data_IF_124302236607
#
_entry.id   IF_124302236607
#
_cell.length_a   1.000
_cell.length_b   1.000
_cell.length_c   1.000
_cell.angle_alpha   90.00
_cell.angle_beta   90.00
_cell.angle_gamma   90.00
#
_symmetry.space_group_name_H-M   'P 1'
#
loop_
_entity.id
_entity.type
_entity.pdbx_description
1 polymer ?
#
# COMPACT_ATOMS: atom_id res chain seq x y z
N UNK A 1 14.27 -12.30 22.85
CA UNK A 1 13.65 -11.24 22.72
C UNK A 1 12.48 -10.98 21.54
N UNK A 2 11.46 -11.49 21.76
CA UNK A 2 11.09 -12.22 19.89
C UNK A 2 10.34 -10.82 19.59
N UNK A 3 10.61 -10.59 18.15
CA UNK A 3 10.58 -9.74 17.11
C UNK A 3 8.38 -9.74 16.71
N UNK A 4 8.00 -10.61 17.59
CA UNK A 4 6.59 -10.63 17.09
C UNK A 4 5.77 -9.76 18.28
N UNK A 5 5.94 -8.66 18.89
CA UNK A 5 5.20 -8.30 19.72
C UNK A 5 4.82 -6.60 18.79
N UNK A 6 5.34 -6.44 18.20
CA UNK A 6 4.78 -4.88 17.13
C UNK A 6 3.14 -4.91 16.75
N UNK A 7 3.12 -5.59 16.80
CA UNK A 7 1.49 -5.59 15.68
C UNK A 7 0.45 -6.32 15.52
N UNK A 8 -0.30 -6.15 16.71
CA UNK A 8 -1.61 -6.80 17.09
C UNK A 8 -2.01 -5.52 18.00
N UNK A 9 -2.91 -4.36 17.68
CA UNK A 9 -3.74 -3.66 17.92
C UNK A 9 -3.54 -2.03 17.98
N UNK A 10 -2.20 -1.92 17.79
CA UNK A 10 -1.77 -0.11 17.75
C UNK A 10 -1.72 0.19 15.90
N UNK A 11 -2.27 1.57 15.46
CA UNK A 11 -1.52 1.90 14.39
C UNK A 11 -0.67 1.96 14.22
N UNK A 12 -0.05 2.22 12.88
CA UNK A 12 1.63 2.54 12.24
C UNK A 12 1.75 3.86 12.95
N UNK A 13 3.27 3.37 13.94
CA UNK A 13 4.06 4.25 13.69
C UNK A 13 4.47 5.30 12.46
N UNK A 14 4.86 6.25 12.05
CA UNK A 14 5.94 6.66 11.58
C UNK A 14 6.60 5.70 10.41
N UNK A 15 7.30 4.91 11.47
CA UNK A 15 8.35 4.91 10.68
C UNK A 15 7.15 3.12 9.68
N UNK A 16 6.54 2.51 10.59
CA UNK A 16 5.75 1.61 10.03
C UNK A 16 4.63 2.36 9.16
N UNK A 17 4.48 3.15 8.47
CA UNK A 17 3.35 3.92 7.59
C UNK A 17 4.55 3.91 6.24
N UNK A 18 6.21 4.79 6.57
CA UNK A 18 6.94 4.66 5.49
C UNK A 18 7.01 3.32 5.18
N UNK A 19 7.79 2.40 5.76
CA UNK A 19 7.53 0.73 5.55
C UNK A 19 6.28 0.16 4.69
N UNK A 20 4.98 0.51 5.29
CA UNK A 20 3.92 -0.04 4.21
C UNK A 20 3.39 0.89 3.31
N UNK A 21 3.76 2.29 2.84
CA UNK A 21 4.33 2.69 1.68
C UNK A 21 4.45 2.10 0.61
N UNK A 22 6.54 1.86 0.92
CA UNK A 22 7.39 1.66 0.50
C UNK A 22 6.82 0.18 -0.55
N UNK A 23 6.04 -1.18 0.91
CA UNK A 23 6.12 -2.09 0.50
C UNK A 23 5.02 -2.67 -0.49
N UNK A 24 3.79 -2.02 -0.59
CA UNK A 24 2.75 -1.63 -1.39
C UNK A 24 3.49 -1.58 -3.00
N UNK A 25 4.75 -0.56 -2.86
CA UNK A 25 5.18 -0.52 -4.25
C UNK A 25 6.52 -1.84 -4.43
N UNK A 26 6.68 -2.11 -3.70
CA UNK A 26 7.17 -3.27 -4.04
C UNK A 26 6.38 -4.69 -4.77
N UNK A 27 5.51 -4.77 -3.54
CA UNK A 27 4.05 -6.08 -4.27
C UNK A 27 3.91 -5.32 -5.88
N UNK A 28 3.86 -4.23 -5.99
CA UNK A 28 2.87 -3.69 -7.32
C UNK A 28 4.40 -3.77 -8.31
N UNK A 29 5.60 -4.71 -8.19
CA UNK A 29 6.43 -4.75 -9.24
C UNK A 29 7.76 -3.55 -9.04
N UNK A 30 7.51 -2.73 -8.62
CA UNK A 30 8.59 -1.59 -8.16
C UNK A 30 9.85 -2.33 -7.51
N UNK A 31 11.10 -1.81 -7.90
CA UNK A 31 12.28 -2.14 -6.53
C UNK A 31 12.73 -0.91 -5.65
N UNK A 32 12.20 -0.56 -4.57
CA UNK A 32 13.30 0.25 -4.15
C UNK A 32 14.61 0.57 -4.27
N UNK A 33 15.77 0.89 -4.30
CA UNK A 33 17.05 0.55 -4.96
C UNK A 33 17.69 1.58 -3.75
N UNK A 34 17.51 2.62 -3.42
CA UNK A 34 17.87 3.47 -2.24
C UNK A 34 16.76 4.36 -1.75
N UNK A 35 17.07 5.02 -0.43
CA UNK A 35 16.22 5.75 0.12
C UNK A 35 17.05 6.48 1.61
N UNK A 36 16.89 7.62 1.58
CA UNK A 36 17.15 8.77 3.15
C UNK A 36 16.17 9.12 3.45
N UNK A 37 16.56 9.63 4.51
CA UNK A 37 15.93 10.42 5.47
C UNK A 37 16.11 12.17 5.64
N UNK A 38 17.14 12.36 4.83
CA UNK A 38 17.53 13.35 4.84
C UNK A 38 17.13 14.48 3.70
N UNK A 39 17.39 15.70 3.63
CA UNK A 39 17.02 16.28 2.43
C UNK A 39 15.53 16.24 2.24
N UNK A 40 14.61 16.22 3.06
CA UNK A 40 13.33 16.35 3.27
C UNK A 40 12.52 14.86 3.17
N UNK A 41 13.71 13.82 2.80
CA UNK A 41 13.26 12.37 3.00
C UNK A 41 13.16 12.06 1.00
N UNK A 42 13.82 11.31 0.66
CA UNK A 42 14.04 10.56 -1.03
C UNK A 42 13.73 9.19 -0.83
N UNK A 43 13.39 8.81 -2.05
CA UNK A 43 13.19 7.51 -2.80
C UNK A 43 14.10 7.75 -4.10
N UNK A 44 14.79 6.05 -4.40
CA UNK A 44 15.25 5.78 -5.52
C UNK A 44 14.38 4.68 -6.23
N UNK A 45 13.58 4.68 -7.06
CA UNK A 45 12.54 3.21 -7.33
C UNK A 45 12.78 3.01 -8.80
N UNK A 46 12.53 1.88 -9.33
CA UNK A 46 12.82 1.32 -10.62
C UNK A 46 11.43 0.76 -10.72
N UNK A 47 10.60 1.00 -11.81
CA UNK A 47 9.25 0.86 -12.56
C UNK A 47 9.77 -0.54 -12.64
N UNK A 48 8.37 -1.44 -13.08
CA UNK A 48 8.48 -3.18 -13.28
C UNK A 48 8.65 -2.60 -14.76
N UNK A 49 9.20 -2.22 -15.74
CA UNK A 49 8.95 -1.31 -16.68
C UNK A 49 10.44 -1.51 -17.04
N UNK A 50 11.63 -1.05 -16.05
CA UNK A 50 12.62 -0.84 -15.40
C UNK A 50 13.12 0.99 -16.01
N UNK A 51 12.03 1.63 -16.00
CA UNK A 51 12.11 3.09 -15.72
C UNK A 51 12.92 3.37 -14.27
N UNK A 52 14.17 3.73 -13.63
CA UNK A 52 14.67 4.49 -12.48
C UNK A 52 14.12 5.99 -12.58
N UNK A 53 13.15 6.00 -11.41
CA UNK A 53 12.41 6.95 -10.56
C UNK A 53 12.90 7.86 -9.42
N UNK A 54 13.66 8.83 -9.45
CA UNK A 54 14.11 9.54 -8.40
C UNK A 54 13.15 9.97 -7.84
N UNK A 55 12.60 9.79 -6.28
CA UNK A 55 11.59 10.76 -5.90
C UNK A 55 11.68 11.48 -4.53
N UNK A 56 11.43 12.85 -4.24
CA UNK A 56 11.74 13.61 -2.92
C UNK A 56 10.47 14.15 -2.66
N UNK A 57 10.55 14.57 -1.19
CA UNK A 57 9.07 14.96 -0.82
C UNK A 57 8.84 16.96 -1.05
N UNK A 58 9.95 17.58 -1.14
CA UNK A 58 10.64 18.91 -1.41
C UNK A 58 12.08 19.09 -1.87
N UNK A 59 12.40 20.39 -2.09
CA UNK A 59 13.06 19.94 -3.61
C UNK A 59 14.48 20.84 -3.75
N UNK A 60 15.39 19.91 -4.26
CA UNK A 60 16.59 20.52 -4.83
C UNK A 60 16.09 19.85 -6.52
N UNK A 61 15.90 20.64 -7.02
CA UNK A 61 15.48 20.67 -8.79
C UNK A 61 15.37 19.36 -9.37
N UNK A 62 14.65 19.18 -10.40
CA UNK A 62 14.18 17.77 -11.42
C UNK A 62 13.96 16.46 -10.76
N UNK A 63 12.98 16.48 -9.87
CA UNK A 63 12.02 15.24 -9.57
C UNK A 63 11.17 15.41 -10.41
N UNK A 64 10.63 15.01 -11.46
CA UNK A 64 9.92 14.65 -12.26
C UNK A 64 8.77 14.27 -11.52
N UNK A 65 7.38 15.35 -11.55
CA UNK A 65 6.01 14.82 -11.30
C UNK A 65 5.63 14.39 -12.65
N UNK A 66 5.83 12.91 -12.10
CA UNK A 66 5.87 11.45 -14.01
C UNK A 66 4.57 11.25 -13.87
N UNK A 67 3.03 12.04 -13.66
CA UNK A 67 2.16 12.59 -13.88
C UNK A 67 1.74 13.76 -14.18
N UNK A 68 1.88 14.56 -15.15
CA UNK A 68 1.18 16.27 -15.58
C UNK A 68 -0.31 15.90 -15.35
N UNK A 69 -0.84 16.36 -13.88
CA UNK A 69 -2.11 16.90 -13.60
C UNK A 69 -3.17 16.91 -14.95
N UNK A 70 -3.65 16.33 -14.62
CA UNK A 70 -4.61 16.32 -16.15
C UNK A 70 -5.68 17.79 -15.51
N UNK A 71 -6.00 18.83 -16.04
CA UNK A 71 -6.55 19.89 -16.12
C UNK A 71 -7.84 19.90 -15.52
N UNK A 72 -8.54 19.73 -15.05
CA UNK A 72 -9.41 19.51 -13.90
C UNK A 72 -10.35 19.14 -13.21
N UNK A 73 -9.53 18.11 -12.88
CA UNK A 73 -9.30 17.07 -11.34
C UNK A 73 -8.19 17.29 -10.70
N UNK A 74 -8.69 17.80 -9.13
CA UNK A 74 -8.28 17.23 -7.61
C UNK A 74 -6.80 16.07 -8.13
N UNK A 75 -5.66 16.73 -8.14
CA UNK A 75 -4.64 15.72 -8.81
C UNK A 75 -4.96 14.26 -7.74
N UNK A 76 -5.33 13.24 -7.72
CA UNK A 76 -5.10 11.92 -6.82
C UNK A 76 -3.63 11.76 -5.99
N UNK A 77 -3.52 11.53 -4.73
CA UNK A 77 -2.19 11.45 -4.00
C UNK A 77 -1.18 10.35 -4.66
N UNK A 78 0.37 10.95 -4.77
CA UNK A 78 0.60 9.86 -5.59
C UNK A 78 1.63 9.15 -3.87
N UNK A 79 1.39 7.61 -3.68
CA UNK A 79 2.06 6.95 -2.79
C UNK A 79 4.04 7.19 -2.79
N UNK A 80 4.56 7.53 -3.90
CA UNK A 80 6.04 7.52 -3.60
C UNK A 80 5.76 9.22 -2.47
N UNK A 81 5.47 10.13 -3.57
CA UNK A 81 5.71 11.34 -2.70
C UNK A 81 5.60 11.26 -1.17
N UNK A 82 4.40 10.35 -1.07
CA UNK A 82 4.00 10.40 0.83
C UNK A 82 4.80 9.35 1.49
N UNK A 83 5.48 8.72 0.80
CA UNK A 83 6.80 7.98 1.42
C UNK A 83 8.12 8.71 1.50
N UNK A 84 8.02 9.70 0.69
CA UNK A 84 9.42 10.39 1.01
C UNK A 84 8.53 11.67 2.21
N UNK A 85 7.60 11.70 2.33
CA UNK A 85 7.14 12.34 3.38
C UNK A 85 6.74 11.99 4.94
N UNK A 86 6.92 10.65 4.81
CA UNK A 86 7.07 9.63 5.99
C UNK A 86 8.53 9.68 6.60
N UNK A 87 9.45 9.21 5.25
CA UNK A 87 10.81 9.13 5.71
C UNK A 87 11.04 10.37 6.53
N UNK A 88 11.14 12.14 5.54
CA UNK A 88 11.12 13.10 6.28
C UNK A 88 10.63 13.12 7.50
N UNK A 89 9.69 13.10 8.22
CA UNK A 89 8.97 12.59 9.40
C UNK A 89 9.41 11.47 10.46
N UNK A 90 10.78 10.71 9.79
CA UNK A 90 10.87 9.82 10.55
C UNK A 90 12.25 10.33 11.50
N UNK A 91 12.81 11.65 10.68
CA UNK A 91 13.93 12.14 11.00
C UNK A 91 13.20 13.22 11.96
N UNK A 92 12.76 14.06 11.69
CA UNK A 92 11.79 15.08 12.75
C UNK A 92 11.68 14.77 13.96
N UNK A 93 11.35 13.43 13.74
CA UNK A 93 10.97 12.30 15.22
C UNK A 93 12.38 12.62 16.31
N UNK A 94 13.42 12.36 16.00
CA UNK A 94 14.58 12.65 16.50
C UNK A 94 15.23 13.71 17.06
N UNK A 95 14.22 14.68 17.60
CA UNK A 95 14.31 15.26 19.25
C UNK A 95 14.70 14.82 20.41
N UNK A 96 14.14 13.65 20.60
CA UNK A 96 14.56 13.36 22.03
C UNK A 96 15.34 12.35 22.54
N UNK A 97 15.88 11.50 21.70
CA UNK A 97 17.06 10.41 22.06
C UNK A 97 18.37 10.79 20.00
N UNK A 98 18.69 10.72 20.29
CA UNK A 98 20.10 10.73 18.84
C UNK A 98 20.23 9.79 18.00
N UNK A 99 19.37 8.51 18.60
CA UNK A 99 19.54 6.99 17.98
C UNK A 99 18.43 6.59 17.05
N UNK A 100 17.22 7.59 17.15
CA UNK A 100 15.80 7.28 16.84
C UNK A 100 15.77 7.14 15.14
N UNK A 101 16.92 8.15 14.45
CA UNK A 101 16.37 8.21 13.13
C UNK A 101 17.80 7.16 11.92
N UNK A 102 18.43 6.93 12.61
CA UNK A 102 19.21 5.88 12.17
C UNK A 102 18.68 4.90 12.02
N UNK A 103 17.92 4.49 13.43
CA UNK A 103 17.18 3.17 14.01
C UNK A 103 16.20 2.62 12.87
N UNK A 104 15.19 4.42 12.48
CA UNK A 104 14.24 4.27 11.49
C UNK A 104 14.97 3.46 10.27
N UNK A 105 15.60 3.99 9.44
CA UNK A 105 16.15 3.44 8.18
C UNK A 105 16.62 2.61 8.27
N UNK A 106 17.08 1.80 9.28
CA UNK A 106 18.11 0.33 9.73
C UNK A 106 16.63 -0.78 9.62
N UNK A 107 15.57 -0.59 10.09
CA UNK A 107 14.33 -0.89 10.49
C UNK A 107 13.56 -1.24 8.92
N UNK A 108 13.95 0.31 8.35
CA UNK A 108 13.03 0.18 7.28
C UNK A 108 12.97 -0.53 5.54
N UNK A 109 14.91 -0.64 6.39
CA UNK A 109 15.53 -1.40 5.01
C UNK A 109 15.47 -2.92 5.61
N UNK A 110 15.63 -3.31 6.57
CA UNK A 110 15.64 -4.53 6.95
C UNK A 110 14.36 -5.17 6.51
N UNK A 111 13.48 -4.74 6.90
CA UNK A 111 12.04 -5.41 6.78
C UNK A 111 12.19 -5.38 4.73
N UNK A 112 12.08 -4.68 4.05
CA UNK A 112 12.35 -4.48 2.96
C UNK A 112 12.93 -5.79 2.42
N UNK A 113 14.45 -5.82 2.76
CA UNK A 113 15.35 -6.79 2.54
C UNK A 113 14.40 -7.84 3.03
N UNK A 114 13.94 -8.29 4.12
CA UNK A 114 13.38 -9.86 4.57
C UNK A 114 11.95 -9.99 4.12
N UNK A 115 11.46 -8.97 3.16
CA UNK A 115 9.76 -8.87 2.71
C UNK A 115 8.61 -8.92 3.88
N UNK A 116 8.62 -9.10 4.91
CA UNK A 116 8.20 -9.20 5.96
C UNK A 116 7.16 -8.15 5.83
N UNK A 117 5.82 -8.72 5.62
CA UNK A 117 4.19 -8.19 5.84
C UNK A 117 3.92 -6.96 6.46
N UNK A 118 3.85 -5.95 5.38
CA UNK A 118 3.38 -4.66 6.64
C UNK A 118 2.46 -4.66 7.23
N UNK A 119 1.38 -5.08 7.36
CA UNK A 119 -0.13 -5.40 8.35
C UNK A 119 -0.97 -4.51 7.56
N UNK A 120 -1.67 -4.15 8.76
CA UNK A 120 -2.89 -3.14 8.82
C UNK A 120 -2.34 -1.33 8.45
N UNK A 121 -2.70 -1.10 7.07
CA UNK A 121 -2.39 0.69 7.18
C UNK A 121 -3.21 1.33 8.08
N UNK A 122 -1.87 2.98 8.61
CA UNK A 122 -3.00 3.49 9.32
C UNK A 122 -4.11 4.00 9.07
N UNK A 123 -5.02 4.53 9.63
CA UNK A 123 -6.62 4.48 9.52
C UNK A 123 -6.74 6.16 7.93
N UNK A 124 -5.16 6.62 8.10
CA UNK A 124 -5.55 8.06 7.22
C UNK A 124 -4.88 7.16 5.92
N UNK A 125 -3.89 6.45 6.07
CA UNK A 125 -2.98 6.04 4.66
C UNK A 125 -4.41 5.28 4.02
N UNK A 126 -5.34 4.26 4.46
CA UNK A 126 -5.89 3.41 4.28
C UNK A 126 -7.72 4.26 3.44
N UNK A 127 -7.62 5.62 3.76
CA UNK A 127 -8.42 6.36 3.28
C UNK A 127 -8.34 6.79 2.04
N UNK A 128 -7.19 7.21 1.72
CA UNK A 128 -6.72 7.49 0.65
C UNK A 128 -6.82 6.91 -0.39
N UNK A 129 -6.93 7.90 -1.75
CA UNK A 129 -7.60 7.10 -3.22
C UNK A 129 -6.07 7.05 -4.03
N UNK A 130 -5.03 6.65 -3.52
CA UNK A 130 -3.63 6.62 -3.98
C UNK A 130 -3.65 6.14 -5.50
N UNK A 131 -3.21 6.86 -6.25
CA UNK A 131 -2.72 6.20 -7.54
C UNK A 131 -2.61 5.19 -7.78
N UNK A 132 -2.90 4.25 -8.66
CA UNK A 132 -2.20 2.59 -8.52
C UNK A 132 -1.54 2.91 -9.68
N UNK A 133 -0.07 1.81 -9.43
CA UNK A 133 1.43 2.09 -10.13
C UNK A 133 1.19 1.91 -11.58
N UNK A 134 -0.04 1.24 -11.88
CA UNK A 134 -0.39 0.77 -13.01
C UNK A 134 -1.75 1.44 -13.87
N UNK A 135 -0.94 1.52 -15.25
CA UNK A 135 -2.45 2.62 -15.98
C UNK A 135 -2.18 3.82 -16.44
N UNK A 136 -1.76 4.46 -17.58
CA UNK A 136 -2.53 6.06 -17.83
C UNK A 136 -3.46 6.74 -17.59
N UNK A 137 -4.78 5.84 -17.31
CA UNK A 137 -6.04 6.17 -16.78
C UNK A 137 -6.09 5.55 -15.96
N UNK A 138 -6.32 6.30 -14.41
CA UNK A 138 -6.66 5.98 -13.13
C UNK A 138 -8.04 5.66 -12.95
N UNK A 139 -8.28 4.54 -12.35
CA UNK A 139 -10.10 4.13 -11.49
C UNK A 139 -10.78 5.30 -11.14
N UNK A 140 -11.52 4.88 -10.74
CA UNK A 140 -12.59 5.90 -10.09
C UNK A 140 -11.81 5.76 -8.82
N UNK A 141 -11.58 6.68 -7.85
CA UNK A 141 -11.78 6.92 -6.38
C UNK A 141 -12.12 5.59 -5.19
N UNK A 142 -13.16 5.65 -4.93
CA UNK A 142 -14.09 4.17 -5.19
C UNK A 142 -13.28 3.06 -4.92
N UNK A 143 -13.05 2.87 -6.18
CA UNK A 143 -12.33 1.21 -6.97
C UNK A 143 -10.81 1.14 -6.20
N UNK A 144 -9.71 2.71 -6.64
CA UNK A 144 -8.40 2.90 -5.82
C UNK A 144 -8.64 2.60 -4.85
N UNK A 145 -9.35 2.83 -3.52
CA UNK A 145 -9.54 2.40 -2.18
C UNK A 145 -9.94 0.90 -1.69
N UNK A 146 -10.75 0.59 -2.51
CA UNK A 146 -11.02 -0.91 -2.48
C UNK A 146 -9.75 -1.76 -2.48
N UNK A 147 -9.22 -1.04 -4.04
CA UNK A 147 -8.34 -1.81 -4.31
C UNK A 147 -6.84 -2.11 -3.44
N UNK A 148 -6.56 -0.72 -2.62
CA UNK A 148 -5.32 -0.77 -1.79
C UNK A 148 -6.00 -1.68 -0.49
N UNK A 149 -7.45 -1.78 0.00
CA UNK A 149 -7.71 -2.60 0.93
C UNK A 149 -7.17 -4.01 0.73
N UNK A 150 -7.94 -4.49 -0.70
CA UNK A 150 -7.94 -5.90 -1.27
C UNK A 150 -6.84 -6.32 -1.49
N UNK A 151 -5.48 -5.60 -1.72
CA UNK A 151 -4.24 -5.71 -1.62
C UNK A 151 -3.60 -6.00 -0.79
N UNK A 152 -3.36 -5.24 0.74
CA UNK A 152 -3.41 -5.25 2.01
C UNK A 152 -3.69 -6.72 2.46
N UNK A 153 -4.86 -7.28 2.21
CA UNK A 153 -5.09 -9.01 2.30
C UNK A 153 -4.61 -9.77 1.73
N UNK A 154 -4.15 -9.55 0.47
CA UNK A 154 -3.68 -10.26 -0.45
C UNK A 154 -1.95 -10.17 0.22
N UNK A 155 -1.41 -9.61 -0.21
CA UNK A 155 -0.40 -9.53 0.38
C UNK A 155 0.46 -9.65 1.55
N UNK A 156 -0.71 -8.96 2.70
CA UNK A 156 -0.16 -8.63 3.89
C UNK A 156 -0.28 -9.99 4.98
N UNK A 157 -1.79 -10.41 4.20
CA UNK A 157 -2.91 -11.44 5.36
C UNK A 157 -2.42 -12.55 4.74
N UNK A 158 -1.90 -13.11 3.09
CA UNK A 158 -2.02 -14.33 2.27
C UNK A 158 -3.31 -14.35 2.23
N UNK A 159 -4.17 -13.72 2.09
CA UNK A 159 -5.46 -13.85 1.50
C UNK A 159 -6.21 -14.00 -0.06
N UNK A 160 -7.02 -14.86 -0.47
CA UNK A 160 -7.58 -15.05 -1.94
C UNK A 160 -8.43 -14.82 -1.64
N UNK A 161 -9.04 -13.62 -2.24
CA UNK A 161 -10.27 -13.00 -3.04
C UNK A 161 -10.89 -14.19 -4.14
N UNK A 162 -12.14 -14.30 -3.96
CA UNK A 162 -12.18 -15.17 -5.08
C UNK A 162 -13.58 -14.30 -5.98
N UNK A 163 -14.63 -13.93 -5.58
CA UNK A 163 -15.14 -13.01 -5.85
C UNK A 163 -15.90 -11.21 -5.01
N UNK A 164 -16.31 -10.98 -5.61
CA UNK A 164 -17.04 -8.94 -5.11
C UNK A 164 -18.27 -8.76 -5.80
N UNK A 165 -18.78 -8.22 -4.83
CA UNK A 165 -20.26 -7.64 -5.29
C UNK A 165 -20.65 -6.39 -4.26
N UNK A 166 -21.82 -5.80 -4.76
CA UNK A 166 -22.14 -5.03 -3.95
C UNK A 166 -22.88 -4.79 -2.53
N UNK A 167 -22.93 -6.54 -2.07
CA UNK A 167 -23.17 -7.19 -0.85
C UNK A 167 -22.08 -7.38 -0.22
N UNK A 168 -20.90 -7.57 -0.83
CA UNK A 168 -19.43 -8.22 0.20
C UNK A 168 -18.28 -8.87 -0.71
N UNK A 169 -17.53 -9.34 -0.24
CA UNK A 169 -16.90 -9.97 -1.06
C UNK A 169 -16.25 -11.89 0.05
N UNK A 170 -16.19 -12.55 -1.16
CA UNK A 170 -15.34 -14.06 -1.02
C UNK A 170 -13.90 -14.38 -0.84
N UNK A 171 -13.73 -14.99 0.38
CA UNK A 171 -12.09 -15.13 0.03
C UNK A 171 -12.22 -15.96 1.11
N UNK A 172 -10.68 -16.88 0.85
CA UNK A 172 -9.91 -17.76 1.76
C UNK A 172 -9.02 -17.22 2.61
N UNK A 173 -8.67 -17.33 3.69
CA UNK A 173 -7.70 -16.89 4.49
C UNK A 173 -6.59 -17.85 4.28
N UNK A 174 -5.56 -17.32 4.78
CA UNK A 174 -4.27 -18.39 4.78
C UNK A 174 -4.48 -19.79 5.87
N UNK A 175 -5.69 -19.88 6.98
CA UNK A 175 -5.68 -20.34 7.97
C UNK A 175 -7.50 -21.13 7.62
N UNK A 176 -7.77 -20.08 6.95
CA UNK A 176 -9.26 -20.77 6.29
C UNK A 176 -9.44 -22.26 5.91
N UNK A 177 -10.68 -23.10 6.63
CA UNK A 177 -10.37 -24.84 5.83
C UNK A 177 -11.53 -24.31 4.25
N UNK A 178 -12.64 -23.57 4.51
CA UNK A 178 -13.60 -23.41 3.56
C UNK A 178 -13.40 -21.75 3.08
N UNK A 179 -14.09 -21.46 2.35
CA UNK A 179 -14.41 -20.15 1.45
C UNK A 179 -15.27 -19.21 2.49
N UNK A 180 -15.01 -17.97 2.61
CA UNK A 180 -16.00 -17.32 3.64
C UNK A 180 -16.17 -15.98 3.04
N UNK A 181 -17.61 -15.61 3.48
CA UNK A 181 -18.50 -14.49 3.10
C UNK A 181 -18.37 -13.09 3.41
N UNK A 182 -17.87 -12.15 3.19
CA UNK A 182 -17.45 -11.44 4.04
C UNK A 182 -18.45 -9.98 3.32
N UNK A 183 -19.76 -9.98 4.21
CA UNK A 183 -21.19 -9.07 4.04
C UNK A 183 -20.57 -7.26 3.99
N UNK A 184 -21.23 -6.40 3.22
CA UNK A 184 -20.79 -5.27 3.29
C UNK A 184 -21.97 -5.02 4.86
N UNK A 185 -22.76 -5.38 5.64
CA UNK A 185 -23.60 -5.00 6.60
C UNK A 185 -22.86 -5.19 7.79
N UNK A 186 -21.34 -5.88 8.04
CA UNK A 186 -20.55 -6.79 8.98
C UNK A 186 -20.36 -5.33 10.21
N UNK A 187 -20.28 -5.77 11.38
CA UNK A 187 -20.01 -4.92 12.33
C UNK A 187 -18.88 -3.38 12.29
N UNK A 188 -18.95 -2.62 12.15
CA UNK A 188 -17.78 -1.88 12.35
C UNK A 188 -16.77 -2.13 13.39
N UNK A 189 -16.07 -2.79 12.70
CA UNK A 189 -14.52 -3.75 13.33
C UNK A 189 -13.29 -2.40 12.65
N UNK A 190 -12.00 -2.43 13.25
CA UNK A 190 -10.98 -1.96 12.63
C UNK A 190 -10.39 -2.95 11.48
N UNK A 191 -10.65 -4.23 11.08
CA UNK A 191 -9.96 -5.08 9.91
C UNK A 191 -10.02 -4.24 8.96
N UNK A 192 -9.13 -4.60 8.37
CA UNK A 192 -9.29 -4.62 6.67
C UNK A 192 -9.96 -5.09 5.81
N UNK A 193 -10.68 -6.47 6.36
CA UNK A 193 -11.65 -7.20 5.60
C UNK A 193 -12.70 -6.33 5.58
N UNK A 194 -12.95 -6.01 6.74
CA UNK A 194 -14.82 -5.52 7.19
C UNK A 194 -14.25 -3.54 6.45
N UNK A 195 -13.04 -3.12 6.31
CA UNK A 195 -13.07 -1.85 5.32
C UNK A 195 -13.26 -2.05 4.02
N UNK A 196 -12.76 -3.15 3.53
CA UNK A 196 -13.31 -3.34 2.12
C UNK A 196 -14.57 -3.83 1.77
N UNK A 197 -15.38 -4.50 2.68
CA UNK A 197 -16.47 -4.80 2.53
C UNK A 197 -17.44 -3.65 1.90
N UNK A 198 -17.33 -2.80 3.28
CA UNK A 198 -17.44 -1.43 3.02
C UNK A 198 -17.30 -0.30 2.14
N UNK A 199 -16.67 -0.87 1.08
CA UNK A 199 -16.22 0.10 0.21
C UNK A 199 -17.10 -0.75 -1.00
N UNK A 200 -17.22 -1.71 -1.07
CA UNK A 200 -17.57 -2.23 -2.21
C UNK A 200 -19.51 -2.05 -2.68
N UNK A 201 -20.41 -1.64 -2.01
CA UNK A 201 -21.49 -0.76 -2.27
C UNK A 201 -21.15 0.60 -3.10
N UNK A 202 -19.96 1.34 -2.41
CA UNK A 202 -19.81 2.65 -3.41
C UNK A 202 -18.83 2.27 -4.50
N UNK A 203 -18.67 1.48 -4.48
CA UNK A 203 -17.90 0.64 -5.63
C UNK A 203 -18.69 -0.09 -7.01
N UNK A 204 -19.78 -0.37 -6.33
CA UNK A 204 -21.12 -0.69 -7.21
C UNK A 204 -21.86 0.61 -7.49
N UNK A 205 -21.81 1.38 -6.95
CA UNK A 205 -22.74 2.88 -7.32
C UNK A 205 -22.13 3.20 -8.56
N UNK A 206 -20.50 3.54 -8.70
CA UNK A 206 -19.95 4.22 -9.27
C UNK A 206 -19.66 3.10 -10.76
N UNK A 207 -20.34 2.15 -10.76
CA UNK A 207 -19.83 1.22 -12.11
C UNK A 207 -18.94 0.37 -11.89
N UNK A 208 -18.06 0.36 -10.78
CA UNK A 208 -16.43 0.27 -10.47
C UNK A 208 -16.10 -1.59 -10.68
N UNK A 209 -17.38 -1.94 -10.16
CA UNK A 209 -17.76 -3.59 -9.88
C UNK A 209 -16.40 -4.71 -11.02
N UNK A 210 -16.80 -4.50 -11.97
CA UNK A 210 -15.60 -5.31 -13.06
C UNK A 210 -14.68 -4.44 -13.30
N UNK A 211 -14.25 -3.43 -13.27
CA UNK A 211 -12.93 -2.92 -12.94
C UNK A 211 -12.14 -3.34 -11.88
N UNK A 212 -13.10 -3.11 -10.78
CA UNK A 212 -12.18 -4.14 -9.28
C UNK A 212 -11.81 -5.52 -9.06
N UNK A 213 -12.52 -6.06 -9.96
CA UNK A 213 -12.49 -7.41 -9.76
C UNK A 213 -11.44 -7.79 -10.74
N UNK A 214 -11.34 -7.49 -12.20
CA UNK A 214 -10.52 -7.60 -12.93
C UNK A 214 -8.64 -7.11 -12.05
N UNK A 215 -8.87 -5.84 -11.44
CA UNK A 215 -7.17 -5.74 -10.76
C UNK A 215 -6.87 -6.54 -9.47
N UNK A 216 -8.06 -6.95 -9.58
CA UNK A 216 -7.92 -7.85 -8.18
C UNK A 216 -7.31 -9.48 -8.54
N UNK A 217 -7.67 -9.76 -9.47
CA UNK A 217 -7.50 -10.80 -10.01
C UNK A 217 -6.25 -10.73 -11.24
N UNK A 218 -6.16 -9.87 -11.59
CA UNK A 218 -4.32 -9.51 -12.13
C UNK A 218 -3.54 -9.60 -11.43
N UNK A 219 -3.14 -9.02 -10.01
CA UNK A 219 -2.57 -8.54 -8.76
C UNK A 219 -2.68 -9.76 -8.68
N UNK A 220 -3.49 -10.57 -8.17
CA UNK A 220 -3.22 -11.91 -7.21
C UNK A 220 -2.36 -13.15 -8.35
N UNK A 221 -2.96 -13.11 -9.73
CA UNK A 221 -1.93 -13.70 -10.56
C UNK A 221 -0.56 -13.84 -11.12
N UNK A 222 -0.11 -12.42 -10.81
CA UNK A 222 1.43 -11.67 -10.74
C UNK A 222 2.04 -12.01 -9.23
N UNK A 223 1.40 -11.81 -8.30
CA UNK A 223 2.11 -12.45 -7.16
C UNK A 223 2.24 -13.90 -7.29
N UNK A 224 1.54 -14.76 -7.93
CA UNK A 224 1.53 -15.91 -7.44
C UNK A 224 3.08 -16.12 -8.82
N UNK A 225 2.71 -15.84 -9.59
CA UNK A 225 3.17 -15.78 -10.81
C UNK A 225 5.18 -15.75 -10.19
N UNK A 226 5.21 -14.22 -9.59
CA UNK A 226 6.69 -13.77 -8.39
C UNK A 226 6.89 -14.70 -7.24
N UNK A 227 6.01 -15.00 -7.03
CA UNK A 227 6.70 -16.22 -5.67
C UNK A 227 7.08 -17.65 -6.45
N UNK A 228 6.11 -17.95 -6.98
CA UNK A 228 7.00 -19.02 -7.79
C UNK A 228 8.79 -18.85 -8.89
N UNK A 229 8.76 -17.51 -9.05
CA UNK A 229 10.00 -17.32 -9.46
C UNK A 229 11.07 -17.69 -8.75
N UNK A 230 10.56 -17.10 -7.28
CA UNK A 230 11.81 -16.81 -5.94
C UNK A 230 11.95 -17.84 -5.51
N UNK A 231 11.22 -18.97 -5.99
CA UNK A 231 11.61 -20.14 -5.24
C UNK A 231 12.12 -21.23 -5.92
#
# INVERSE_FOLDING_TARGET
MTATGIYLGSELNTTGRAYWAMSRMVNHGWSVLSFGLDYGGWLRLRTPSGVELPVAADPLDHTPSSQQPVPGQPGAPLLPLHACRLLHQCAQHRGDDAHGGDDAARTIAALLRLGVPAGRAHADDARCPWYLPHGAVQPAASVRRAYWAATTLTDDYGWRITGIDARGFTAVGPYDAEEVRYPCAAAADSTTSARLARLLPHVHSDGGTDELHRLIVEHQQDHQSRAVARS
#
